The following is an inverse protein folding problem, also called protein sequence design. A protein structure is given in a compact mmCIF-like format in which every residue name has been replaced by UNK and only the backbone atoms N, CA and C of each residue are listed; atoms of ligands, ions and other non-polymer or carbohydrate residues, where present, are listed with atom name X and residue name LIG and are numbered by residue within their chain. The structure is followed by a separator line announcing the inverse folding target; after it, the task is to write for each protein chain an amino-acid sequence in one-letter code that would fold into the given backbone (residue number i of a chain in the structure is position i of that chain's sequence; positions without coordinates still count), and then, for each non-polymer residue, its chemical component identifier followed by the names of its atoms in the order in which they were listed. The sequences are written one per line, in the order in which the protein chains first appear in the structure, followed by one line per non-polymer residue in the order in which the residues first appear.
data_IF_764550090280
#
_entry.id   IF_764550090280
#
_cell.length_a   1.000
_cell.length_b   1.000
_cell.length_c   1.000
_cell.angle_alpha   90.00
_cell.angle_beta   90.00
_cell.angle_gamma   90.00
#
_symmetry.space_group_name_H-M   'P 1'
#
loop_
_entity.id
_entity.type
_entity.pdbx_description
1 polymer ?
#
# COMPACT_ATOMS: atom_id res chain seq x y z
N UNK A 1 -21.03 0.40 -6.46
CA UNK A 1 -19.52 1.56 -6.33
C UNK A 1 -17.87 0.05 -6.74
N UNK A 2 -17.08 0.70 -7.72
CA UNK A 2 -16.09 0.06 -7.59
C UNK A 2 -14.53 -0.42 -6.80
N UNK A 3 -14.63 -1.04 -6.00
CA UNK A 3 -13.63 -1.27 -4.63
C UNK A 3 -12.37 -1.34 -5.83
N UNK A 4 -11.44 -0.31 -4.93
CA UNK A 4 -9.62 -0.60 -5.50
C UNK A 4 -9.33 -0.97 -4.50
N UNK A 5 -8.51 -2.22 -4.94
CA UNK A 5 -7.84 -3.13 -4.31
C UNK A 5 -6.21 -2.40 -3.82
N UNK A 6 -6.17 -2.46 -2.83
CA UNK A 6 -4.43 -2.22 -2.21
C UNK A 6 -3.62 -2.77 -2.90
N UNK A 7 -2.05 -2.41 -3.25
CA UNK A 7 -1.28 -3.08 -4.08
C UNK A 7 -0.40 -3.97 -3.48
N UNK A 8 -0.58 -4.19 -1.88
CA UNK A 8 0.35 -4.57 -1.24
C UNK A 8 -1.08 -5.64 -0.24
N UNK A 9 -0.03 -6.84 -0.19
CA UNK A 9 -0.77 -7.96 0.62
C UNK A 9 -0.22 -7.04 2.13
N UNK A 10 -1.44 -7.39 2.69
CA UNK A 10 -1.56 -7.01 4.26
C UNK A 10 -2.55 -8.02 5.05
N UNK A 11 -1.79 -8.31 6.22
CA UNK A 11 -2.65 -8.15 7.74
C UNK A 11 -3.68 -7.43 8.01
N UNK A 12 -5.05 -7.60 8.10
CA UNK A 12 -5.85 -6.87 8.46
C UNK A 12 -6.47 -5.76 7.38
N UNK A 13 -6.36 -5.98 6.47
CA UNK A 13 -6.87 -5.36 5.11
C UNK A 13 -7.95 -5.25 5.16
N UNK A 14 -9.01 -4.01 5.38
CA UNK A 14 -10.19 -3.44 5.33
C UNK A 14 -10.90 -3.52 4.15
N UNK A 15 -10.65 -4.25 2.78
CA UNK A 15 -11.24 -4.32 1.70
C UNK A 15 -12.44 -5.11 1.83
N UNK A 16 -13.09 -5.95 2.47
CA UNK A 16 -13.98 -6.48 2.49
C UNK A 16 -15.25 -5.35 3.75
N UNK A 17 -14.70 -4.79 4.34
CA UNK A 17 -15.11 -3.76 5.52
C UNK A 17 -15.39 -2.91 5.08
N UNK A 18 -14.92 -1.98 4.16
CA UNK A 18 -14.78 -0.91 3.38
C UNK A 18 -16.09 -0.17 3.46
N UNK A 19 -17.47 -0.44 3.11
CA UNK A 19 -18.64 -0.50 2.64
C UNK A 19 -19.25 -0.05 4.32
N UNK A 20 -19.05 -0.79 4.92
CA UNK A 20 -19.77 -0.63 6.11
C UNK A 20 -18.77 0.63 7.12
N UNK A 21 -17.07 0.53 6.82
CA UNK A 21 -16.67 1.77 7.61
C UNK A 21 -16.81 2.78 6.75
N UNK A 22 -17.23 3.17 5.70
CA UNK A 22 -17.74 4.31 4.96
C UNK A 22 -18.99 4.85 5.33
N UNK A 23 -20.25 4.29 5.54
CA UNK A 23 -21.48 4.35 5.85
C UNK A 23 -20.93 5.00 7.61
N UNK A 24 -20.44 4.52 8.16
CA UNK A 24 -20.10 5.75 9.79
C UNK A 24 -18.94 6.22 9.24
N UNK A 25 -18.70 6.60 8.55
CA UNK A 25 -17.32 7.48 8.01
C UNK A 25 -17.89 9.13 8.21
N UNK A 26 -18.18 10.10 9.22
CA UNK A 26 -18.60 11.31 8.94
C UNK A 26 -17.71 11.99 7.64
N UNK A 27 -18.72 12.77 6.67
CA UNK A 27 -18.12 13.79 5.90
C UNK A 27 -17.53 14.86 6.60
N UNK A 28 -16.09 15.07 5.94
CA UNK A 28 -14.98 15.85 6.78
C UNK A 28 -13.78 16.23 5.46
N UNK A 29 -13.69 17.54 5.60
CA UNK A 29 -12.11 18.02 5.29
C UNK A 29 -10.90 17.25 4.94
N UNK A 30 -10.32 16.07 6.10
CA UNK A 30 -9.38 15.79 6.09
C UNK A 30 -9.43 14.19 6.89
N UNK A 31 -9.07 12.89 6.38
CA UNK A 31 -9.03 11.61 6.75
C UNK A 31 -7.77 12.10 7.50
N UNK A 32 -7.69 11.22 8.57
CA UNK A 32 -6.16 10.59 9.28
C UNK A 32 -6.69 9.62 10.00
N UNK A 33 -5.25 8.37 9.21
CA UNK A 33 -5.82 6.91 9.50
C UNK A 33 -4.04 6.43 10.19
N UNK A 34 -4.16 6.77 11.53
CA UNK A 34 -2.76 6.24 12.46
C UNK A 34 -1.93 5.04 11.96
N UNK A 35 -2.84 4.18 11.36
CA UNK A 35 -2.28 2.92 10.90
C UNK A 35 -2.67 2.45 9.68
N UNK A 36 -2.43 3.32 8.57
CA UNK A 36 -3.06 2.66 7.23
C UNK A 36 -2.57 1.36 6.46
N UNK A 37 -1.71 0.48 7.51
CA UNK A 37 -1.40 -0.69 6.38
C UNK A 37 -1.50 -0.47 5.13
N UNK A 38 -2.14 -1.22 4.27
CA UNK A 38 -2.32 -1.49 2.78
C UNK A 38 -2.87 -0.39 2.51
N UNK A 39 -3.61 0.55 3.29
CA UNK A 39 -4.32 1.72 2.71
C UNK A 39 -6.02 1.43 2.04
N UNK A 40 -6.87 0.36 2.49
CA UNK A 40 -7.86 -0.19 2.29
C UNK A 40 -9.17 0.79 2.55
N UNK A 41 -9.21 1.94 3.32
CA UNK A 41 -9.83 2.92 3.55
C UNK A 41 -9.19 3.53 2.27
N UNK A 42 -8.45 4.68 3.00
CA UNK A 42 -7.94 5.42 1.87
C UNK A 42 -8.34 5.21 0.75
N UNK A 43 -7.99 4.32 -0.36
CA UNK A 43 -7.74 4.09 -1.69
C UNK A 43 -9.39 4.16 -2.01
N UNK A 44 -10.25 3.87 -0.98
CA UNK A 44 -11.99 3.96 -1.35
C UNK A 44 -12.76 4.88 -0.57
N UNK A 45 -12.29 6.11 -0.16
CA UNK A 45 -12.64 7.09 0.28
C UNK A 45 -12.57 8.73 -0.22
N UNK A 46 -13.20 9.41 -0.53
CA UNK A 46 -12.86 10.89 -1.12
C UNK A 46 -13.06 11.91 -0.49
N UNK A 47 -11.91 11.89 0.55
CA UNK A 47 -11.41 13.29 0.84
C UNK A 47 -11.11 14.14 0.84
N UNK A 48 -10.59 15.59 0.69
CA UNK A 48 -9.87 16.73 0.08
C UNK A 48 -8.36 16.27 0.68
N UNK A 49 -8.36 15.96 2.12
CA UNK A 49 -6.78 15.57 2.43
C UNK A 49 -6.54 14.59 2.75
N UNK A 50 -5.59 14.01 3.23
CA UNK A 50 -5.30 12.85 4.04
C UNK A 50 -4.20 12.82 4.89
N UNK A 51 -4.09 12.47 5.87
CA UNK A 51 -2.72 12.07 6.97
C UNK A 51 -2.86 10.52 6.97
N UNK A 52 -1.63 9.50 5.92
CA UNK A 52 -1.77 8.26 6.51
C UNK A 52 -0.26 7.95 7.03
N UNK A 53 -0.55 7.27 8.63
CA UNK A 53 0.71 7.37 9.58
C UNK A 53 0.72 5.44 9.38
N UNK A 54 1.90 5.03 9.91
CA UNK A 54 2.26 3.63 10.27
C UNK A 54 3.62 3.98 11.05
N UNK A 55 3.85 2.48 12.16
CA UNK A 55 5.25 2.93 12.41
C UNK A 55 6.11 2.07 11.38
N UNK A 56 5.66 1.49 10.54
CA UNK A 56 6.65 0.93 9.59
C UNK A 56 6.94 1.64 8.60
N UNK A 57 8.70 2.10 8.80
CA UNK A 57 9.13 3.24 8.23
C UNK A 57 9.55 2.77 6.49
N UNK A 58 9.68 1.58 6.14
CA UNK A 58 9.70 1.22 4.89
C UNK A 58 8.18 1.13 4.64
N UNK A 59 7.24 0.77 4.64
CA UNK A 59 5.64 0.95 3.95
C UNK A 59 5.33 2.45 3.81
N UNK A 60 5.94 3.16 4.47
CA UNK A 60 5.86 4.89 4.41
C UNK A 60 6.87 5.68 3.91
N UNK A 61 7.95 4.58 3.86
CA UNK A 61 8.75 5.28 2.40
C UNK A 61 9.01 4.53 1.06
N UNK A 62 7.90 3.67 0.92
CA UNK A 62 7.31 2.80 -0.15
C UNK A 62 6.06 3.90 -0.81
N UNK A 63 5.50 4.29 0.39
CA UNK A 63 4.31 5.60 -0.45
C UNK A 63 4.97 6.50 -0.86
N UNK A 64 5.62 6.89 0.04
CA UNK A 64 6.17 8.40 -0.74
C UNK A 64 6.75 8.29 -1.78
N UNK A 65 7.49 7.26 -2.17
CA UNK A 65 8.42 6.97 -3.54
C UNK A 65 7.39 6.71 -4.43
N UNK A 66 5.85 6.06 -4.58
CA UNK A 66 5.00 6.34 -5.67
C UNK A 66 4.29 7.04 -5.45
N UNK A 67 4.13 8.13 -5.10
CA UNK A 67 3.46 9.27 -4.83
C UNK A 67 4.08 9.98 -5.74
N UNK A 68 6.10 10.60 -5.72
CA UNK A 68 6.80 11.25 -6.30
C UNK A 68 6.98 10.57 -7.09
N UNK A 69 7.29 9.36 -7.84
CA UNK A 69 8.35 8.53 -8.63
C UNK A 69 7.45 7.42 -9.11
N UNK A 70 6.34 7.36 -9.09
CA UNK A 70 5.54 6.52 -9.51
C UNK A 70 5.92 5.18 -10.90
N UNK A 71 6.06 6.11 -11.92
CA UNK A 71 6.67 5.35 -13.02
C UNK A 71 8.11 4.66 -13.15
N UNK A 72 8.74 5.51 -12.50
CA UNK A 72 10.12 4.90 -12.26
C UNK A 72 9.56 3.01 -11.52
N UNK A 73 9.23 3.62 -10.34
CA UNK A 73 8.78 2.46 -9.71
C UNK A 73 8.02 1.37 -9.84
N UNK A 74 7.45 1.53 -10.57
CA UNK A 74 6.46 0.38 -11.95
C UNK A 74 7.69 -0.19 -12.35
N UNK A 75 8.11 0.78 -13.16
CA UNK A 75 9.58 -0.08 -14.12
C UNK A 75 10.36 -0.99 -13.32
N UNK A 76 11.09 -0.57 -12.26
CA UNK A 76 12.07 -1.21 -11.65
C UNK A 76 11.02 -2.31 -11.12
N UNK A 77 10.34 -1.95 -10.27
CA UNK A 77 9.43 -3.17 -10.24
C UNK A 77 9.02 -4.31 -10.84
N UNK A 78 8.55 -4.19 -12.05
CA UNK A 78 8.34 -5.04 -13.01
C UNK A 78 9.30 -6.22 -13.20
N UNK A 79 10.62 -5.40 -12.89
CA UNK A 79 11.53 -6.48 -14.18
C UNK A 79 12.09 -7.37 -12.60
N UNK A 80 11.43 -7.24 -11.71
CA UNK A 80 11.45 -8.42 -10.74
C UNK A 80 10.13 -9.21 -10.86
N UNK A 81 9.11 -9.36 -11.55
CA UNK A 81 7.90 -9.97 -11.33
C UNK A 81 8.25 -10.96 -12.65
N UNK A 82 9.05 -11.92 -12.44
CA UNK A 82 9.50 -12.60 -13.40
C UNK A 82 9.51 -14.51 -13.35
N UNK A 83 9.70 -15.07 -13.53
CA UNK A 83 9.62 -16.86 -13.69
C UNK A 83 10.83 -17.16 -12.72
N UNK A 84 12.15 -16.85 -13.10
CA UNK A 84 13.50 -16.78 -12.31
C UNK A 84 12.91 -16.30 -10.91
N UNK A 85 12.76 -15.34 -10.79
CA UNK A 85 12.83 -14.86 -9.30
C UNK A 85 11.81 -16.11 -8.56
N UNK A 86 10.98 -16.49 -8.67
CA UNK A 86 9.97 -16.94 -8.64
C UNK A 86 10.61 -18.47 -7.64
N UNK A 87 11.89 -18.53 -7.18
CA UNK A 87 12.75 -19.67 -7.01
C UNK A 87 13.04 -19.26 -5.38
N UNK A 88 12.77 -20.61 -5.17
CA UNK A 88 13.54 -19.97 -3.08
C UNK A 88 14.74 -19.33 -3.09
N UNK A 89 15.67 -19.62 -3.79
CA UNK A 89 17.21 -19.41 -3.82
C UNK A 89 17.39 -17.95 -4.15
N UNK A 90 16.85 -17.31 -5.54
CA UNK A 90 16.34 -15.89 -6.12
C UNK A 90 16.06 -15.64 -5.33
N UNK A 91 14.83 -15.30 -4.35
CA UNK A 91 13.98 -14.89 -3.07
C UNK A 91 15.05 -14.86 -1.79
N UNK A 92 15.48 -15.59 -1.67
CA UNK A 92 16.42 -15.47 -0.78
C UNK A 92 17.58 -14.80 -0.67
N UNK A 93 18.18 -14.77 -2.11
CA UNK A 93 19.32 -13.66 -2.43
C UNK A 93 18.75 -12.75 -2.46
N UNK A 94 18.06 -12.01 -2.77
CA UNK A 94 17.15 -10.72 -2.88
C UNK A 94 16.86 -10.09 -1.62
N UNK A 95 16.32 -11.50 -1.02
CA UNK A 95 16.00 -10.69 0.92
C UNK A 95 17.07 -10.55 1.39
N UNK A 96 18.07 -10.94 1.01
CA UNK A 96 19.78 -10.90 1.77
C UNK A 96 20.34 -9.31 1.22
N UNK A 97 19.73 -8.72 0.21
CA UNK A 97 20.00 -7.47 -0.41
C UNK A 97 19.01 -6.83 0.27
N UNK A 98 18.14 -6.75 0.54
CA UNK A 98 17.26 -5.94 0.92
C UNK A 98 17.64 -6.00 2.35
N UNK A 99 17.96 -6.58 3.06
CA UNK A 99 18.28 -6.25 4.97
C UNK A 99 19.70 -5.80 4.80
N UNK A 100 20.73 -5.42 3.95
CA UNK A 100 22.00 -5.00 3.92
C UNK A 100 22.14 -3.21 4.29
#
# INVERSE_FOLDING_TARGET
MKKQRAFLKWAGGKYGLVEDIQRHLPPARKLVEPFVGAGSVFLNTDYDHYLLADINPDLINLYNLLKERPEEYISEAKRWFVAENNRKEAYLSIRAEFNK
#
